data_IF_857845869683
#
_entry.id   IF_857845869683
#
_cell.length_a   1.000
_cell.length_b   1.000
_cell.length_c   1.000
_cell.angle_alpha   90.00
_cell.angle_beta   90.00
_cell.angle_gamma   90.00
#
_symmetry.space_group_name_H-M   'P 1'
#
loop_
_entity.id
_entity.type
_entity.pdbx_description
1 polymer ?
#
# COMPACT_ATOMS: atom_id res chain seq x y z
N UNK A 1 -1.55 -6.97 8.06
CA UNK A 1 -0.68 -7.91 7.33
C UNK A 1 -0.16 -8.92 8.19
N UNK A 2 0.54 -9.47 9.27
CA UNK A 2 0.75 -10.89 9.65
C UNK A 2 -0.26 -11.41 9.55
N UNK A 3 -1.60 -11.16 10.36
CA UNK A 3 -3.08 -11.88 10.68
C UNK A 3 -3.66 -12.38 9.04
N UNK A 4 -3.00 -11.76 8.22
CA UNK A 4 -3.62 -12.31 6.93
C UNK A 4 -3.33 -13.62 5.91
N UNK A 5 -3.98 -14.39 5.66
CA UNK A 5 -3.38 -15.84 4.62
C UNK A 5 -2.65 -15.73 3.82
N UNK A 6 -2.63 -14.21 3.12
CA UNK A 6 -2.07 -13.92 1.60
C UNK A 6 -0.63 -13.28 1.86
N UNK A 7 -0.22 -12.45 2.77
CA UNK A 7 0.96 -11.38 2.68
C UNK A 7 1.87 -12.89 3.79
N UNK A 8 2.66 -13.73 3.09
CA UNK A 8 3.72 -14.49 3.53
C UNK A 8 5.00 -14.72 3.61
N UNK A 9 5.45 -13.45 3.37
CA UNK A 9 6.73 -13.02 3.27
C UNK A 9 6.68 -11.44 3.71
N UNK A 10 7.70 -11.10 4.44
CA UNK A 10 8.39 -10.06 5.05
C UNK A 10 10.06 -9.64 5.04
N UNK A 11 9.98 -8.71 4.63
CA UNK A 11 11.05 -8.09 4.27
C UNK A 11 11.41 -6.41 4.78
N UNK A 12 12.48 -6.08 5.36
CA UNK A 12 12.82 -4.99 6.20
C UNK A 12 12.56 -3.49 5.15
N UNK A 13 13.51 -3.75 3.76
CA UNK A 13 13.59 -2.88 2.79
C UNK A 13 13.04 -3.48 1.60
N UNK A 14 13.19 -2.84 0.47
CA UNK A 14 13.11 -3.20 -0.99
C UNK A 14 12.73 -1.92 -1.66
N UNK A 15 13.76 -2.15 -2.77
CA UNK A 15 13.53 -0.80 -3.68
C UNK A 15 12.67 -0.83 -4.66
N UNK A 16 11.91 1.01 -4.29
CA UNK A 16 10.43 1.47 -4.91
C UNK A 16 11.17 2.07 -5.81
N UNK A 17 10.52 1.83 -7.18
CA UNK A 17 10.79 3.59 -8.13
C UNK A 17 9.49 4.03 -8.69
N UNK A 18 9.75 5.07 -8.80
CA UNK A 18 8.91 6.09 -8.93
C UNK A 18 8.39 7.32 -8.46
N UNK A 19 7.94 8.62 -8.94
CA UNK A 19 7.51 9.17 -8.05
C UNK A 19 6.20 9.25 -8.06
N UNK A 20 5.52 9.79 -6.76
CA UNK A 20 3.85 9.72 -6.43
C UNK A 20 3.48 11.10 -5.79
N UNK A 21 2.22 12.01 -6.49
CA UNK A 21 1.79 12.95 -5.82
C UNK A 21 1.26 12.71 -4.03
N UNK A 22 1.39 11.51 -3.72
CA UNK A 22 0.58 11.70 -2.67
C UNK A 22 2.14 11.88 -1.54
N UNK A 23 3.56 11.89 -1.79
CA UNK A 23 4.38 12.65 -1.66
C UNK A 23 4.45 14.10 -0.68
N UNK A 24 3.14 14.91 -1.78
CA UNK A 24 3.37 16.19 -0.60
C UNK A 24 1.97 15.95 0.05
N UNK A 25 1.51 14.66 0.25
CA UNK A 25 0.22 14.81 1.46
C UNK A 25 0.87 14.32 2.55
N UNK A 26 1.80 13.74 2.57
CA UNK A 26 2.94 12.95 3.18
C UNK A 26 3.42 13.88 4.20
N UNK A 27 4.12 14.54 3.00
CA UNK A 27 5.12 16.29 3.90
C UNK A 27 4.05 16.82 4.50
N UNK A 28 3.22 17.25 4.29
CA UNK A 28 2.23 17.86 4.85
C UNK A 28 1.46 17.20 6.35
N UNK A 29 1.59 15.95 6.62
CA UNK A 29 1.65 15.57 7.67
C UNK A 29 2.94 15.48 8.88
N UNK A 30 3.75 15.24 8.01
CA UNK A 30 4.76 15.16 8.94
C UNK A 30 5.62 16.75 9.66
N UNK A 31 5.21 17.36 8.56
CA UNK A 31 5.70 18.93 8.71
C UNK A 31 4.48 19.16 10.51
N UNK A 32 3.63 18.65 9.95
CA UNK A 32 2.26 19.12 11.54
C UNK A 32 3.06 18.15 12.26
N UNK A 33 4.28 17.17 12.40
CA UNK A 33 4.53 16.63 13.46
C UNK A 33 3.68 14.89 13.21
N UNK A 34 3.01 14.58 12.52
CA UNK A 34 2.39 13.35 12.03
C UNK A 34 3.12 12.20 11.50
N UNK A 35 2.62 11.11 11.57
CA UNK A 35 3.02 9.45 11.10
C UNK A 35 2.70 9.66 9.53
N UNK A 36 3.34 9.69 8.59
CA UNK A 36 2.43 9.20 7.20
C UNK A 36 3.18 7.78 6.63
N UNK A 37 1.63 6.68 6.16
CA UNK A 37 2.26 5.45 5.21
C UNK A 37 1.80 5.82 3.74
N UNK A 38 2.88 5.26 3.20
CA UNK A 38 2.37 4.93 1.75
C UNK A 38 2.09 3.61 1.52
N UNK A 39 1.48 2.85 0.73
CA UNK A 39 1.50 1.55 0.83
C UNK A 39 0.70 0.97 -0.45
N UNK A 40 1.47 0.28 -1.26
CA UNK A 40 1.18 -0.04 -2.35
C UNK A 40 0.95 -1.58 -2.53
N UNK A 41 -0.03 -2.10 -3.26
CA UNK A 41 -0.45 -3.80 -3.04
C UNK A 41 -0.59 -3.92 -4.38
N UNK A 42 0.87 -4.85 -4.68
CA UNK A 42 1.21 -5.31 -6.42
C UNK A 42 0.97 -6.24 -6.40
N UNK A 43 0.94 -6.76 -7.89
CA UNK A 43 0.58 -7.91 -7.74
C UNK A 43 1.04 -8.48 -9.63
N UNK A 44 0.73 -9.82 -9.91
CA UNK A 44 1.02 -9.87 -11.23
C UNK A 44 1.02 -8.99 -12.09
N UNK A 45 1.56 -8.10 -12.91
CA UNK A 45 0.80 -6.79 -14.06
C UNK A 45 0.62 -7.38 -15.69
N UNK A 46 2.04 -8.33 -15.92
CA UNK A 46 2.58 -9.21 -16.82
C UNK A 46 3.08 -8.13 -17.92
N UNK A 47 2.62 -6.77 -18.26
CA UNK A 47 3.06 -5.72 -18.86
C UNK A 47 3.43 -5.01 -17.90
N UNK A 48 4.46 -3.41 -18.47
CA UNK A 48 4.58 -2.42 -17.45
C UNK A 48 3.50 -1.74 -17.36
N UNK A 49 3.57 -0.76 -16.04
CA UNK A 49 2.09 0.20 -15.32
C UNK A 49 2.15 1.20 -16.39
N UNK A 50 2.62 1.20 -17.31
CA UNK A 50 2.75 2.59 -18.37
C UNK A 50 2.24 1.88 -20.05
N UNK A 51 1.62 0.74 -20.57
CA UNK A 51 1.40 -0.19 -21.76
C UNK A 51 -0.25 -0.69 -21.63
N UNK A 52 -0.28 -0.39 -23.20
CA UNK A 52 -1.60 -0.72 -24.07
C UNK A 52 -2.29 -1.57 -23.40
N UNK A 53 -1.35 -2.60 -22.89
CA UNK A 53 -1.99 -4.14 -22.60
C UNK A 53 -1.65 -4.43 -21.08
N UNK A 54 -1.42 -3.61 -20.37
CA UNK A 54 -1.90 -3.33 -19.15
C UNK A 54 -2.83 -3.96 -18.59
N UNK A 55 -2.95 -5.17 -17.52
CA UNK A 55 -3.65 -5.80 -16.75
C UNK A 55 -3.05 -6.19 -15.37
N UNK A 56 -3.82 -6.79 -14.43
CA UNK A 56 -3.95 -7.63 -13.08
C UNK A 56 -4.89 -8.23 -12.94
N UNK A 57 -4.38 -9.33 -11.22
CA UNK A 57 -5.56 -9.92 -10.91
C UNK A 57 -5.72 -9.26 -9.87
N UNK A 58 -7.04 -9.17 -10.20
CA UNK A 58 -8.54 -8.73 -9.05
C UNK A 58 -8.27 -9.46 -8.08
N UNK A 59 -7.44 -9.80 -7.23
CA UNK A 59 -7.65 -11.07 -6.07
C UNK A 59 -6.89 -9.92 -5.06
N UNK A 60 -6.13 -8.94 -5.50
CA UNK A 60 -5.70 -8.31 -4.57
C UNK A 60 -6.68 -6.94 -4.09
N UNK A 61 -7.29 -6.47 -5.14
CA UNK A 61 -8.58 -5.72 -4.25
C UNK A 61 -8.67 -6.24 -3.80
N UNK A 62 -9.63 -7.33 -3.37
CA UNK A 62 -10.25 -7.56 -1.56
C UNK A 62 -8.95 -7.73 -0.45
N UNK A 63 -8.13 -8.48 -1.33
CA UNK A 63 -6.62 -8.19 -0.15
C UNK A 63 -6.27 -6.79 0.66
N UNK A 64 -6.29 -6.05 -0.46
CA UNK A 64 -6.19 -4.69 0.15
C UNK A 64 -7.11 -3.91 1.02
N UNK A 65 -8.71 -3.65 0.26
CA UNK A 65 -9.57 -3.38 1.23
C UNK A 65 -9.38 -3.88 2.71
N UNK A 66 -9.70 -5.71 2.36
CA UNK A 66 -9.41 -5.83 3.78
C UNK A 66 -8.07 -5.40 4.65
N UNK A 67 -6.97 -5.11 4.18
CA UNK A 67 -5.72 -4.30 4.44
C UNK A 67 -6.14 -2.99 5.47
N UNK A 68 -6.71 -2.37 4.26
CA UNK A 68 -7.24 -0.71 4.77
C UNK A 68 -7.69 -0.77 5.89
N UNK A 69 -9.17 -1.58 5.86
CA UNK A 69 -10.15 -1.56 6.74
C UNK A 69 -9.56 -2.02 8.21
N UNK A 70 -8.98 -3.03 8.52
CA UNK A 70 -8.20 -3.56 9.70
C UNK A 70 -7.55 -2.21 10.09
N UNK A 71 -6.46 -1.89 9.57
CA UNK A 71 -5.55 -0.72 9.56
C UNK A 71 -6.24 0.50 10.17
N UNK A 72 -7.49 0.85 9.50
CA UNK A 72 -8.16 1.91 9.65
C UNK A 72 -9.10 2.14 11.15
N UNK A 73 -9.57 0.54 11.49
CA UNK A 73 -10.02 0.12 12.68
C UNK A 73 -9.02 0.15 13.98
N UNK A 74 -7.97 -0.25 13.51
CA UNK A 74 -6.65 -0.51 14.81
C UNK A 74 -6.58 1.11 15.37
N UNK A 75 -5.93 2.01 13.92
CA UNK A 75 -5.60 3.07 14.03
C UNK A 75 -6.94 4.21 14.97
N UNK A 76 -7.76 3.73 14.56
CA UNK A 76 -9.20 4.57 15.73
C UNK A 76 -9.03 3.96 16.76
N UNK A 77 -8.93 2.76 17.51
CA UNK A 77 -8.79 2.10 18.35
C UNK A 77 -7.96 2.95 19.47
N UNK A 78 -6.49 3.43 19.22
CA UNK A 78 -5.44 3.90 19.19
C UNK A 78 -5.48 4.89 20.02
N UNK A 79 -6.39 5.35 19.83
CA UNK A 79 -6.70 6.84 20.47
C UNK A 79 -5.47 7.66 21.80
#
# INVERSE_FOLDING_TARGET
AQTQPWFKQFVSEARFSGSEDVAYMMRAVQEQGGQAAYIVFGTPVGTGHHTSEFDFDEEVLGQAVTLYSLLAVELMARG
#
